data_IF_014748341287
#
_entry.id   IF_014748341287
#
_cell.length_a   1.000
_cell.length_b   1.000
_cell.length_c   1.000
_cell.angle_alpha   90.00
_cell.angle_beta   90.00
_cell.angle_gamma   90.00
#
_symmetry.space_group_name_H-M   'P 1'
#
loop_
_entity.id
_entity.type
_entity.pdbx_description
1 polymer ?
#
# COMPACT_ATOMS: atom_id res chain seq x y z
N UNK A 1 3.18 1.53 -12.16
CA UNK A 1 1.97 1.50 -10.28
C UNK A 1 1.34 2.58 -10.08
N UNK A 2 1.91 3.79 -9.87
CA UNK A 2 1.03 5.09 -9.43
C UNK A 2 -0.66 4.94 -9.77
N UNK A 3 -0.28 5.28 -11.42
CA UNK A 3 -2.00 5.29 -11.91
C UNK A 3 -2.27 4.00 -11.56
N UNK A 4 -2.45 3.00 -11.50
CA UNK A 4 -3.28 1.79 -10.56
C UNK A 4 -3.42 1.59 -9.16
N UNK A 5 -2.52 2.16 -8.54
CA UNK A 5 -2.70 2.52 -7.21
C UNK A 5 -3.75 3.34 -6.75
N UNK A 6 -3.77 4.85 -8.20
CA UNK A 6 -4.59 5.71 -7.64
C UNK A 6 -6.25 5.46 -8.46
N UNK A 7 -6.17 4.66 -9.31
CA UNK A 7 -7.02 3.88 -9.56
C UNK A 7 -8.48 3.84 -8.71
N UNK A 8 -9.78 3.94 -9.45
CA UNK A 8 -10.73 4.04 -8.31
C UNK A 8 -10.95 2.55 -7.96
N UNK A 9 -10.59 1.76 -8.79
CA UNK A 9 -10.69 0.40 -7.72
C UNK A 9 -9.43 0.09 -6.97
N UNK A 10 -8.62 0.86 -7.29
CA UNK A 10 -7.37 0.32 -6.20
C UNK A 10 -7.89 1.37 -5.14
N UNK A 11 -8.09 2.20 -4.85
CA UNK A 11 -8.33 3.61 -3.98
C UNK A 11 -8.66 3.02 -2.61
N UNK A 12 -9.29 2.61 -2.53
CA UNK A 12 -9.91 1.70 -0.78
C UNK A 12 -8.46 0.98 -0.29
N UNK A 13 -8.08 0.53 -0.86
CA UNK A 13 -6.61 -0.15 -0.91
C UNK A 13 -5.84 0.67 -0.56
N UNK A 14 -5.34 1.64 -1.26
CA UNK A 14 -4.66 2.61 -1.09
C UNK A 14 -4.46 3.29 0.36
N UNK A 15 -6.05 3.45 0.50
CA UNK A 15 -6.36 4.51 1.93
C UNK A 15 -6.20 3.59 3.18
N UNK A 16 -6.20 2.81 2.95
CA UNK A 16 -6.01 1.81 3.82
C UNK A 16 -4.54 1.60 4.59
N UNK A 17 -3.77 1.51 3.33
CA UNK A 17 -2.24 1.30 3.21
C UNK A 17 -1.63 3.02 3.88
N UNK A 18 -2.64 3.89 3.37
CA UNK A 18 -2.12 5.16 3.92
C UNK A 18 -1.97 5.67 5.39
N UNK A 19 -3.20 4.78 5.89
CA UNK A 19 -3.77 4.90 7.25
C UNK A 19 -3.29 3.99 8.14
N UNK A 20 -2.37 2.73 7.48
CA UNK A 20 -1.38 2.20 8.54
C UNK A 20 -0.43 2.58 8.41
N UNK A 21 0.48 3.13 7.29
CA UNK A 21 1.32 3.92 7.34
C UNK A 21 1.39 5.24 8.47
N UNK A 22 0.88 5.71 8.49
CA UNK A 22 0.48 6.84 9.54
C UNK A 22 0.69 6.43 10.75
N UNK A 23 0.00 5.44 11.02
CA UNK A 23 -0.14 5.07 12.66
C UNK A 23 0.89 4.53 13.05
N UNK A 24 1.78 3.43 12.12
CA UNK A 24 3.05 2.96 12.55
C UNK A 24 4.06 3.97 12.22
N UNK A 25 3.89 5.22 11.45
CA UNK A 25 4.83 5.94 11.74
C UNK A 25 4.97 6.80 12.98
N UNK A 26 3.55 6.86 14.04
CA UNK A 26 3.66 7.58 14.79
C UNK A 26 3.98 6.80 16.04
N UNK A 27 3.37 5.55 16.23
CA UNK A 27 4.15 4.54 16.70
C UNK A 27 5.67 4.32 17.09
N UNK A 28 6.71 4.79 15.79
CA UNK A 28 7.80 4.46 15.86
C UNK A 28 8.70 5.70 15.74
N UNK A 29 7.79 7.52 15.76
CA UNK A 29 8.47 8.55 16.43
C UNK A 29 8.04 8.69 18.11
N UNK A 30 7.14 7.91 18.65
CA UNK A 30 6.70 8.22 20.15
C UNK A 30 7.85 7.07 20.78
N UNK A 31 8.88 7.54 21.46
CA UNK A 31 9.89 7.07 21.87
C UNK A 31 9.59 6.25 23.48
N UNK A 32 8.39 6.41 23.81
CA UNK A 32 7.74 5.57 24.87
C UNK A 32 6.54 4.77 24.72
N UNK A 33 6.57 4.61 23.06
CA UNK A 33 5.70 3.49 22.62
C UNK A 33 6.05 2.16 23.30
N UNK A 34 5.24 1.74 24.26
CA UNK A 34 5.79 0.15 24.46
C UNK A 34 3.96 -0.93 24.05
N UNK A 35 3.70 -0.31 22.98
CA UNK A 35 2.77 -1.06 22.61
C UNK A 35 3.18 -2.74 21.35
N UNK A 36 2.29 -2.98 20.90
CA UNK A 36 2.76 -4.27 19.79
C UNK A 36 3.23 -3.42 18.71
N UNK A 37 4.78 -3.97 18.09
CA UNK A 37 5.02 -3.36 16.65
C UNK A 37 4.47 -3.72 15.59
N UNK A 38 3.72 -2.85 14.95
CA UNK A 38 2.39 -3.33 14.05
C UNK A 38 3.45 -2.65 12.68
N UNK A 39 3.31 -3.96 11.25
CA UNK A 39 3.75 -3.64 10.56
C UNK A 39 2.83 -2.96 9.12
N UNK A 40 3.06 -2.86 7.66
CA UNK A 40 1.94 -2.82 7.35
C UNK A 40 1.71 -4.29 6.20
N UNK A 41 2.19 -4.91 6.03
CA UNK A 41 2.53 -5.95 5.01
C UNK A 41 1.06 -6.39 4.92
N UNK A 42 0.18 -6.14 5.61
CA UNK A 42 -0.81 -6.91 4.85
C UNK A 42 -1.74 -5.69 4.06
N UNK A 43 -1.77 -4.76 4.52
CA UNK A 43 -2.54 -3.72 3.84
C UNK A 43 -1.66 -2.88 2.21
N UNK A 44 -0.20 -3.52 2.69
CA UNK A 44 0.55 -3.62 0.95
C UNK A 44 0.48 -4.11 0.54
N UNK A 45 0.19 -5.71 0.78
CA UNK A 45 0.08 -6.88 0.09
C UNK A 45 -1.43 -6.82 -0.55
N UNK A 46 -2.16 -6.11 0.30
CA UNK A 46 -3.96 -5.83 -0.76
C UNK A 46 -4.09 -4.84 -2.14
N UNK A 47 -2.99 -3.71 -1.60
CA UNK A 47 -3.03 -2.55 -2.77
C UNK A 47 -1.71 -3.29 -3.59
N UNK A 48 -1.08 -3.93 -3.31
CA UNK A 48 -0.13 -4.37 -4.51
C UNK A 48 -0.70 -5.55 -5.24
N UNK A 49 -1.90 -6.55 -4.49
CA UNK A 49 -2.64 -7.38 -5.82
C UNK A 49 -3.47 -6.94 -6.78
N UNK A 50 -4.05 -5.98 -6.17
CA UNK A 50 -5.44 -4.66 -6.94
C UNK A 50 -4.12 -4.24 -8.01
N UNK A 51 -3.21 -3.22 -7.65
CA UNK A 51 -2.38 -2.61 -8.73
C UNK A 51 -1.57 -3.28 -9.47
N UNK A 52 -1.26 -4.79 -9.22
CA UNK A 52 -0.44 -5.54 -9.91
C UNK A 52 -1.11 -6.28 -11.22
N UNK A 53 -2.86 -6.70 -10.88
CA UNK A 53 -3.68 -6.94 -11.89
C UNK A 53 -3.60 -6.07 -12.71
N UNK A 54 -3.85 -4.68 -12.39
CA UNK A 54 -3.93 -3.37 -13.34
C UNK A 54 -2.54 -3.27 -14.41
N UNK A 55 -1.54 -3.49 -13.54
CA UNK A 55 0.09 -3.13 -14.37
C UNK A 55 0.00 -3.90 -14.94
N UNK A 56 -0.12 -5.31 -14.71
CA UNK A 56 0.95 -6.52 -15.82
C UNK A 56 0.44 -6.32 -17.04
N UNK A 57 -0.83 -6.14 -17.37
CA UNK A 57 -0.77 -6.39 -18.78
C UNK A 57 -0.38 -4.89 -19.58
N UNK A 58 -0.47 -4.00 -18.81
CA UNK A 58 0.24 -2.61 -19.29
C UNK A 58 1.71 -3.02 -19.88
N UNK A 59 2.26 -3.39 -18.69
CA UNK A 59 3.50 -3.32 -18.74
C UNK A 59 4.11 -4.26 -19.93
N UNK A 60 3.70 -5.64 -19.76
CA UNK A 60 3.66 -6.19 -21.07
C UNK A 60 3.73 -6.60 -22.22
N UNK A 61 2.54 -5.12 -22.39
CA UNK A 61 2.43 -4.57 -23.89
C UNK A 61 3.78 -3.58 -24.36
N UNK A 62 3.93 -3.28 -23.13
CA UNK A 62 5.26 -1.74 -23.19
C UNK A 62 6.68 -2.74 -23.58
N UNK A 63 6.85 -3.65 -22.56
CA UNK A 63 7.94 -4.65 -22.95
C UNK A 63 8.17 -5.11 -24.15
N UNK A 64 8.89 -4.67 -25.45
CA UNK A 64 9.09 -5.49 -26.74
C UNK A 64 10.06 -7.37 -26.44
#
# INVERSE_FOLDING_TARGET
>A
MIECANSSQCAPYKHHFDECVERVTQQQEDPDYKGVKEDCVEEFFHLSHCATQCAAPKLWKALK
#
